data_IF_474314350256
#
_entry.id   IF_474314350256
#
_cell.length_a   1.000
_cell.length_b   1.000
_cell.length_c   1.000
_cell.angle_alpha   90.00
_cell.angle_beta   90.00
_cell.angle_gamma   90.00
#
_symmetry.space_group_name_H-M   'P 1'
#
loop_
_entity.id
_entity.type
_entity.pdbx_description
1 polymer ?
#
# COMPACT_ATOMS: atom_id res chain seq x y z
N UNK A 1 3.27 -20.09 11.64
CA UNK A 1 4.70 -19.58 11.55
C UNK A 1 5.02 -18.10 11.12
N UNK A 2 5.77 -17.34 11.66
CA UNK A 2 6.18 -16.02 11.52
C UNK A 2 6.25 -16.05 10.22
N UNK A 3 6.27 -14.76 9.50
CA UNK A 3 6.52 -14.07 8.04
C UNK A 3 7.85 -14.62 8.04
N UNK A 4 8.12 -14.72 6.64
CA UNK A 4 9.35 -15.04 5.84
C UNK A 4 9.43 -14.18 4.68
N UNK A 5 10.70 -14.09 4.44
CA UNK A 5 10.88 -13.78 3.03
C UNK A 5 11.32 -14.78 1.43
N UNK A 6 10.88 -14.64 0.78
CA UNK A 6 10.31 -15.96 -0.07
C UNK A 6 11.78 -15.23 -1.26
N UNK A 7 12.00 -13.86 -1.89
CA UNK A 7 12.50 -13.54 -2.87
C UNK A 7 12.53 -12.09 -2.37
N UNK A 8 13.61 -11.16 -2.31
CA UNK A 8 14.36 -9.68 -1.91
C UNK A 8 15.07 -9.31 -2.91
N UNK A 9 14.63 -8.53 -3.98
CA UNK A 9 15.54 -7.66 -4.65
C UNK A 9 16.65 -6.94 -3.94
N UNK A 10 17.88 -6.97 -3.47
CA UNK A 10 18.74 -6.38 -3.58
C UNK A 10 18.67 -6.49 -2.03
N UNK A 11 18.36 -7.26 -1.10
CA UNK A 11 18.40 -7.86 0.09
C UNK A 11 19.02 -9.03 0.17
N UNK A 12 20.40 -9.57 0.61
CA UNK A 12 20.62 -11.05 0.47
C UNK A 12 19.29 -11.75 1.25
N UNK A 13 18.83 -12.50 0.42
CA UNK A 13 18.36 -13.89 1.46
C UNK A 13 19.55 -14.45 1.88
N UNK A 14 19.40 -14.46 3.31
CA UNK A 14 20.41 -15.30 4.04
C UNK A 14 20.31 -17.04 3.53
N UNK A 15 21.41 -17.33 2.73
CA UNK A 15 22.22 -18.48 1.94
C UNK A 15 23.28 -18.85 3.47
N UNK A 16 22.95 -19.88 3.93
CA UNK A 16 24.11 -20.56 5.04
C UNK A 16 24.52 -21.77 4.08
N UNK A 17 25.86 -20.93 3.59
CA UNK A 17 26.87 -22.31 2.86
C UNK A 17 28.23 -21.74 3.63
N UNK A 18 28.44 -21.44 5.21
CA UNK A 18 29.91 -21.64 5.18
C UNK A 18 30.23 -23.07 6.78
N UNK A 19 30.21 -24.05 6.14
CA UNK A 19 31.37 -25.30 6.28
C UNK A 19 32.35 -25.57 5.99
N UNK A 20 33.21 -25.26 6.14
CA UNK A 20 34.40 -25.76 5.78
C UNK A 20 34.79 -27.03 5.90
N UNK A 21 35.01 -27.47 4.94
CA UNK A 21 35.87 -29.03 4.98
C UNK A 21 36.27 -29.51 4.08
N UNK A 22 37.87 -29.66 3.67
CA UNK A 22 38.74 -30.77 2.86
C UNK A 22 38.55 -31.21 1.63
N UNK A 23 39.14 -30.48 0.71
CA UNK A 23 40.39 -31.37 -0.73
C UNK A 23 40.54 -32.75 -0.10
N UNK A 24 41.20 -33.70 -0.91
CA UNK A 24 41.40 -33.78 -2.31
C UNK A 24 40.72 -34.75 -3.23
N UNK A 25 40.79 -34.47 -4.23
CA UNK A 25 41.31 -35.23 -5.81
C UNK A 25 40.56 -36.37 -6.62
N UNK A 26 40.08 -36.24 -7.38
CA UNK A 26 40.42 -37.17 -8.77
C UNK A 26 39.27 -38.34 -8.89
N UNK A 27 38.76 -38.12 -10.27
CA UNK A 27 37.97 -38.92 -10.76
C UNK A 27 36.75 -38.72 -11.72
N UNK A 28 36.49 -39.01 -12.98
CA UNK A 28 35.40 -38.65 -14.05
C UNK A 28 35.54 -39.67 -14.94
N UNK A 29 34.26 -39.58 -15.62
CA UNK A 29 32.82 -40.21 -15.15
C UNK A 29 31.92 -41.50 -15.35
N UNK A 30 30.58 -41.66 -14.75
CA UNK A 30 29.79 -42.46 -15.48
C UNK A 30 28.27 -42.14 -15.17
N UNK A 31 27.57 -41.82 -16.00
CA UNK A 31 26.50 -42.13 -15.57
C UNK A 31 25.42 -42.09 -14.61
N UNK A 32 24.22 -40.82 -14.09
CA UNK A 32 22.97 -41.40 -14.64
C UNK A 32 22.04 -40.39 -13.74
N UNK A 33 21.15 -39.16 -14.46
CA UNK A 33 20.32 -38.92 -13.81
C UNK A 33 19.37 -39.42 -13.40
N UNK A 34 18.82 -39.46 -12.17
CA UNK A 34 17.37 -38.80 -11.30
C UNK A 34 17.04 -37.77 -10.68
N UNK A 35 16.02 -36.81 -10.97
CA UNK A 35 15.65 -36.05 -10.23
C UNK A 35 16.31 -35.51 -8.63
N UNK A 36 17.08 -34.17 -8.63
CA UNK A 36 17.42 -33.32 -7.21
C UNK A 36 15.97 -32.57 -7.71
N UNK A 37 15.34 -32.90 -5.90
CA UNK A 37 14.32 -32.17 -5.33
C UNK A 37 14.76 -30.87 -5.03
N UNK A 38 13.92 -29.91 -4.99
CA UNK A 38 14.08 -28.28 -5.16
C UNK A 38 13.58 -28.88 -3.13
N UNK A 39 15.18 -28.10 -2.63
CA UNK A 39 15.19 -27.88 -1.24
C UNK A 39 14.02 -27.23 -0.90
N UNK A 40 13.36 -27.28 0.11
CA UNK A 40 12.21 -26.94 0.83
C UNK A 40 12.92 -25.01 1.86
N UNK A 41 11.89 -24.61 2.04
CA UNK A 41 12.44 -23.36 2.26
C UNK A 41 13.11 -22.92 3.49
N UNK A 42 14.39 -22.81 3.72
CA UNK A 42 14.69 -22.38 5.13
C UNK A 42 13.96 -21.44 6.14
N UNK A 43 13.41 -22.10 7.21
CA UNK A 43 13.13 -21.34 8.38
C UNK A 43 13.85 -20.37 9.53
N UNK A 44 14.52 -18.89 10.10
CA UNK A 44 15.12 -18.93 11.01
C UNK A 44 15.16 -17.37 11.66
N UNK A 45 14.53 -16.66 10.98
CA UNK A 45 14.51 -15.13 11.04
C UNK A 45 13.17 -14.31 11.46
N UNK A 46 13.04 -13.51 12.08
CA UNK A 46 11.41 -13.18 12.36
C UNK A 46 12.25 -11.81 11.51
N UNK A 47 11.14 -11.68 10.44
CA UNK A 47 11.28 -10.58 9.66
C UNK A 47 11.04 -9.47 9.77
N UNK A 48 11.95 -8.52 10.03
CA UNK A 48 11.87 -6.36 10.21
C UNK A 48 11.38 -6.33 9.50
N UNK A 49 10.12 -5.73 9.51
CA UNK A 49 8.63 -5.38 8.44
C UNK A 49 9.54 -3.85 8.37
N UNK A 50 9.82 -3.33 9.33
CA UNK A 50 10.06 -1.97 9.19
C UNK A 50 10.85 -1.33 8.16
N UNK A 51 12.04 -2.42 8.70
CA UNK A 51 13.09 -2.32 6.69
C UNK A 51 12.64 -2.92 5.90
N UNK A 52 11.81 -3.74 6.10
CA UNK A 52 11.52 -4.53 4.35
C UNK A 52 10.24 -3.54 4.13
N UNK A 53 9.53 -2.38 4.65
CA UNK A 53 9.01 -1.54 4.37
C UNK A 53 8.88 -0.37 4.20
N UNK A 54 10.19 -0.21 4.36
CA UNK A 54 10.96 1.45 4.59
C UNK A 54 10.38 1.91 3.36
N UNK A 55 10.24 3.21 3.40
CA UNK A 55 9.81 4.67 2.28
C UNK A 55 11.07 5.02 2.14
N UNK A 56 11.68 5.16 1.04
CA UNK A 56 12.81 6.05 0.37
C UNK A 56 12.32 7.47 0.91
N UNK A 57 13.30 7.93 1.48
CA UNK A 57 12.95 9.50 1.68
C UNK A 57 12.69 10.23 0.32
N UNK A 58 11.39 10.70 -0.06
CA UNK A 58 11.27 11.81 -1.26
C UNK A 58 12.36 12.92 -1.46
N UNK A 59 12.32 12.82 -2.98
CA UNK A 59 13.55 14.05 -3.12
C UNK A 59 12.94 15.25 -2.74
N UNK A 60 13.25 16.59 -3.08
CA UNK A 60 12.46 17.53 -2.46
C UNK A 60 11.80 17.94 -3.33
N UNK A 61 10.46 18.36 -3.05
CA UNK A 61 9.37 18.58 -3.62
C UNK A 61 8.54 18.29 -4.04
N UNK A 62 9.15 16.61 -3.92
CA UNK A 62 8.43 15.19 -4.64
C UNK A 62 7.58 13.76 -3.54
N UNK A 63 6.74 13.59 -4.13
CA UNK A 63 6.15 12.81 -3.12
C UNK A 63 6.52 11.10 -3.33
N UNK A 64 6.04 10.23 -2.38
CA UNK A 64 6.26 8.81 -2.90
C UNK A 64 5.13 8.39 -2.14
N UNK A 65 4.30 7.40 -3.54
CA UNK A 65 2.91 7.29 -3.14
C UNK A 65 2.89 5.53 -3.47
N UNK A 66 2.41 4.72 -2.40
CA UNK A 66 2.17 3.64 -1.94
C UNK A 66 0.90 3.09 -2.32
N UNK A 67 0.78 2.14 -3.09
CA UNK A 67 -0.96 1.62 -2.60
C UNK A 67 -0.36 0.37 -1.92
N UNK A 68 -1.64 -0.03 -1.46
CA UNK A 68 -2.10 -1.22 -0.79
C UNK A 68 -3.13 -1.74 -0.89
N UNK A 69 -3.67 -3.37 -1.08
CA UNK A 69 -4.22 -3.55 -1.49
C UNK A 69 -4.56 -5.20 -0.99
N UNK A 70 -5.38 -5.99 -0.98
CA UNK A 70 -5.83 -7.54 -0.45
C UNK A 70 -6.15 -7.59 -1.72
N UNK A 71 -6.44 -9.39 -2.59
CA UNK A 71 -6.93 -9.54 -3.46
C UNK A 71 -6.56 -10.94 -3.59
N UNK A 72 -7.91 -11.89 -3.63
CA UNK A 72 -7.92 -13.35 -4.43
C UNK A 72 -6.75 -13.30 -5.22
N UNK A 73 -6.88 -14.55 -4.92
CA UNK A 73 -5.50 -15.66 -6.79
C UNK A 73 -6.44 -15.36 -7.95
N UNK A 74 -7.46 -14.68 -8.19
CA UNK A 74 -8.47 -14.44 -8.71
C UNK A 74 -8.45 -12.73 -9.26
N UNK A 75 -8.15 -12.08 -8.47
CA UNK A 75 -8.01 -10.61 -8.40
C UNK A 75 -9.46 -9.46 -8.14
N UNK A 76 -9.97 -10.59 -6.93
CA UNK A 76 -11.25 -9.81 -6.11
C UNK A 76 -10.60 -8.92 -5.48
N UNK A 77 -11.10 -7.81 -4.87
CA UNK A 77 -10.61 -7.17 -3.58
C UNK A 77 -12.12 -7.04 -2.78
N UNK A 78 -12.62 -7.79 -3.28
CA UNK A 78 -13.91 -7.75 -2.05
C UNK A 78 -14.63 -8.99 -2.17
N UNK A 79 -15.25 -9.07 -1.06
CA UNK A 79 -16.51 -10.41 -0.99
C UNK A 79 -17.87 -9.27 0.17
N UNK A 80 -18.74 -9.92 -0.47
CA UNK A 80 -19.96 -8.86 -0.21
C UNK A 80 -19.59 -7.58 -0.27
N UNK A 81 -18.93 -6.85 -1.14
CA UNK A 81 -18.68 -5.46 -0.51
C UNK A 81 -17.60 -5.08 0.11
N UNK A 82 -16.83 -6.04 0.81
CA UNK A 82 -15.75 -5.49 1.85
C UNK A 82 -14.43 -6.27 1.82
N UNK A 83 -13.42 -5.64 2.03
CA UNK A 83 -12.57 -6.29 2.11
C UNK A 83 -11.48 -7.43 2.63
N UNK A 84 -12.35 -7.39 3.83
CA UNK A 84 -12.08 -7.93 5.44
C UNK A 84 -12.00 -9.73 5.18
N UNK A 85 -13.24 -10.21 4.73
CA UNK A 85 -12.96 -11.43 4.31
C UNK A 85 -12.06 -12.20 3.71
N UNK A 86 -11.21 -11.18 2.81
CA UNK A 86 -9.80 -11.80 1.72
C UNK A 86 -8.56 -11.45 3.32
N UNK A 87 -8.87 -10.58 3.91
CA UNK A 87 -7.63 -10.19 4.98
C UNK A 87 -7.46 -11.68 6.23
N UNK A 88 -6.78 -10.92 6.80
CA UNK A 88 -6.04 -11.94 8.31
C UNK A 88 -5.54 -11.04 8.76
N UNK A 89 -4.95 -12.31 9.93
CA UNK A 89 -4.08 -11.47 11.13
C UNK A 89 -2.50 -11.26 10.61
N UNK A 90 -2.22 -11.68 9.63
CA UNK A 90 -0.73 -11.37 8.93
C UNK A 90 -1.03 -9.84 7.74
N UNK A 91 -2.19 -9.89 6.97
CA UNK A 91 -2.40 -8.90 6.21
C UNK A 91 -2.72 -7.85 7.37
N UNK A 92 -3.66 -7.92 7.86
CA UNK A 92 -3.65 -6.88 9.07
C UNK A 92 -2.60 -6.19 9.84
N UNK A 93 -1.22 -7.04 10.12
CA UNK A 93 -0.22 -6.28 10.46
C UNK A 93 0.66 -5.39 9.33
N UNK A 94 0.56 -5.94 8.18
CA UNK A 94 1.06 -5.14 7.51
C UNK A 94 0.36 -4.03 6.56
N UNK A 95 -0.79 -3.99 6.94
CA UNK A 95 -1.71 -2.86 6.54
C UNK A 95 -1.84 -1.43 7.68
N UNK A 96 -1.65 -2.44 9.06
CA UNK A 96 -1.25 -1.27 10.05
C UNK A 96 -0.14 -0.63 9.76
N UNK A 97 1.17 -1.76 9.84
CA UNK A 97 2.60 -0.96 9.66
C UNK A 97 2.66 0.33 8.19
N UNK A 98 1.67 -0.11 7.36
CA UNK A 98 2.18 0.71 6.35
C UNK A 98 1.64 1.83 6.41
N UNK A 99 0.90 2.26 6.89
CA UNK A 99 0.02 3.11 7.52
C UNK A 99 0.89 3.95 8.29
N UNK A 100 1.17 3.46 9.75
CA UNK A 100 2.35 3.84 10.63
C UNK A 100 3.70 4.30 10.23
N UNK A 101 4.50 4.05 8.70
CA UNK A 101 5.45 4.66 7.73
C UNK A 101 4.72 5.13 7.09
N UNK A 102 3.39 6.36 6.79
CA UNK A 102 2.98 6.98 5.75
C UNK A 102 3.21 8.48 6.55
N UNK A 103 3.33 9.59 6.03
CA UNK A 103 2.66 10.96 6.42
C UNK A 103 1.17 11.27 6.11
N UNK A 104 0.68 10.64 5.32
CA UNK A 104 -0.92 10.28 4.86
C UNK A 104 -1.39 9.21 4.42
N UNK A 105 -2.59 8.52 4.94
CA UNK A 105 -3.61 7.76 4.44
C UNK A 105 -4.43 8.24 3.69
N UNK A 106 -4.23 8.21 2.32
CA UNK A 106 -5.18 8.38 1.18
C UNK A 106 -5.96 7.57 0.64
N UNK A 107 -7.44 7.52 0.93
CA UNK A 107 -8.35 6.85 0.45
C UNK A 107 -9.68 7.95 -0.34
N UNK A 108 -10.27 7.53 -1.29
CA UNK A 108 -11.55 7.91 -1.81
C UNK A 108 -12.56 7.62 -1.09
N UNK A 109 -13.98 8.84 -0.82
CA UNK A 109 -15.10 8.37 -0.24
C UNK A 109 -15.79 7.44 -0.23
N UNK A 110 -16.17 6.66 -1.27
CA UNK A 110 -16.49 5.38 -1.59
C UNK A 110 -16.31 3.99 -0.75
N UNK A 111 -14.87 3.51 -0.73
CA UNK A 111 -14.48 3.02 0.06
C UNK A 111 -14.22 3.76 1.58
N UNK A 112 -14.01 4.58 1.81
CA UNK A 112 -13.98 5.79 3.51
C UNK A 112 -15.06 5.45 4.21
N UNK A 113 -16.75 5.10 3.11
CA UNK A 113 -17.77 4.56 3.56
C UNK A 113 -18.14 3.20 3.88
N UNK A 114 -17.82 2.82 3.12
CA UNK A 114 -17.96 1.01 2.85
C UNK A 114 -17.49 0.06 4.03
N UNK A 115 -16.40 0.60 4.05
CA UNK A 115 -15.47 0.08 5.49
C UNK A 115 -15.14 0.59 6.79
N UNK A 116 -16.37 1.99 6.59
CA UNK A 116 -16.10 2.79 7.83
C UNK A 116 -14.93 3.17 8.60
N UNK A 117 -14.61 3.75 7.69
CA UNK A 117 -12.96 4.61 7.84
C UNK A 117 -13.16 5.33 9.35
N UNK A 118 -12.04 5.48 10.07
CA UNK A 118 -11.65 5.88 10.96
C UNK A 118 -10.54 6.60 11.21
N UNK A 119 -10.32 7.58 12.04
CA UNK A 119 -8.76 8.29 12.67
C UNK A 119 -7.80 6.69 12.39
N UNK A 120 -6.57 6.98 12.29
CA UNK A 120 -6.00 5.68 12.51
C UNK A 120 -5.17 5.18 13.42
N UNK A 121 -5.38 3.96 13.70
CA UNK A 121 -5.15 3.87 15.64
C UNK A 121 -3.09 3.36 15.65
N UNK A 122 -2.62 4.30 16.33
CA UNK A 122 -1.17 4.12 16.65
C UNK A 122 -1.19 4.14 17.94
N UNK A 123 -0.30 2.74 18.09
CA UNK A 123 0.20 2.80 19.85
C UNK A 123 1.00 3.52 20.28
N UNK A 124 1.28 3.67 21.35
CA UNK A 124 2.36 5.00 21.95
C UNK A 124 3.35 4.31 21.25
N UNK A 125 4.20 3.37 21.78
CA UNK A 125 5.15 3.19 21.29
C UNK A 125 5.61 3.18 19.87
N UNK A 126 4.24 3.13 18.80
CA UNK A 126 4.56 3.47 17.39
C UNK A 126 4.76 5.04 17.57
N UNK A 127 3.67 5.62 18.43
CA UNK A 127 4.15 7.11 18.03
C UNK A 127 5.22 7.71 18.33
N UNK A 128 5.86 7.32 19.64
CA UNK A 128 7.50 7.37 20.13
C UNK A 128 8.59 7.31 18.55
N UNK A 129 7.99 5.96 17.89
CA UNK A 129 8.91 5.75 16.90
C UNK A 129 8.84 6.98 15.76
N UNK A 130 7.55 6.97 15.41
CA UNK A 130 7.11 7.94 14.49
C UNK A 130 7.56 9.53 14.45
N UNK A 131 7.53 10.17 15.65
CA UNK A 131 8.29 11.47 16.57
C UNK A 131 9.86 11.19 16.04
N UNK A 132 10.61 10.03 16.89
CA UNK A 132 11.85 9.83 16.40
C UNK A 132 12.43 9.61 14.59
N UNK A 133 11.30 9.18 13.84
CA UNK A 133 11.67 9.39 12.59
C UNK A 133 11.52 10.55 11.74
N UNK A 134 11.06 11.89 12.70
CA UNK A 134 11.10 13.47 12.34
C UNK A 134 9.05 13.43 11.56
N UNK A 135 8.00 12.51 11.91
CA UNK A 135 6.75 11.91 11.33
C UNK A 135 5.97 12.35 12.62
N UNK A 136 4.71 12.62 12.39
CA UNK A 136 3.53 13.25 13.23
C UNK A 136 3.67 12.00 14.07
N UNK A 137 2.80 12.00 15.14
CA UNK A 137 3.11 10.85 15.95
C UNK A 137 1.62 10.06 15.66
N UNK A 138 0.34 10.56 14.91
CA UNK A 138 -0.86 9.96 14.26
C UNK A 138 -0.63 10.36 12.67
N UNK A 139 -0.66 9.90 11.79
CA UNK A 139 -1.24 10.56 10.39
C UNK A 139 -2.34 10.83 9.87
N UNK A 140 -2.80 12.07 9.36
CA UNK A 140 -3.90 12.25 9.16
C UNK A 140 -4.70 11.28 8.05
N UNK A 141 -5.85 10.80 8.40
CA UNK A 141 -6.52 10.49 6.79
C UNK A 141 -6.94 11.69 6.02
N UNK A 142 -6.41 11.47 4.16
CA UNK A 142 -6.78 12.16 3.65
C UNK A 142 -8.13 11.54 2.72
N UNK A 143 -9.14 12.13 2.17
CA UNK A 143 -10.34 11.66 1.31
C UNK A 143 -10.57 12.25 0.47
N UNK A 144 -10.41 11.59 -0.48
CA UNK A 144 -10.64 12.13 -2.24
C UNK A 144 -12.34 12.23 -2.47
N UNK A 145 -12.79 13.54 -2.36
CA UNK A 145 -14.54 13.41 -2.47
C UNK A 145 -14.86 14.28 -3.46
N UNK A 146 -15.29 14.16 -5.20
CA UNK A 146 -15.91 15.20 -5.71
C UNK A 146 -17.48 16.03 -5.14
N UNK A 147 -18.03 14.91 -4.74
CA UNK A 147 -19.40 15.45 -4.41
C UNK A 147 -19.37 15.62 -2.24
N UNK A 148 -18.30 15.36 -1.56
CA UNK A 148 -18.19 15.82 -0.29
C UNK A 148 -19.35 14.79 0.28
N UNK A 149 -19.80 13.78 -0.44
CA UNK A 149 -20.75 12.82 -0.22
C UNK A 149 -20.65 12.07 1.32
N UNK A 150 -19.94 12.65 2.65
CA UNK A 150 -19.54 11.77 3.82
C UNK A 150 -20.39 12.43 4.96
N UNK A 151 -20.88 11.72 5.85
CA UNK A 151 -21.56 12.11 7.37
C UNK A 151 -20.74 12.64 8.11
N UNK A 152 -21.36 13.86 8.23
CA UNK A 152 -20.29 14.25 9.50
C UNK A 152 -20.45 14.21 10.83
N UNK A 153 -21.31 12.93 10.85
CA UNK A 153 -20.97 12.41 12.18
C UNK A 153 -20.28 10.84 12.19
N UNK A 154 -19.81 10.79 10.80
CA UNK A 154 -19.28 9.58 10.62
C UNK A 154 -17.73 9.15 11.57
N UNK A 155 -17.30 7.61 11.66
CA UNK A 155 -16.33 7.62 12.48
C UNK A 155 -15.10 8.34 12.41
N UNK A 156 -14.64 8.44 11.07
CA UNK A 156 -13.82 9.27 10.48
C UNK A 156 -13.31 10.77 10.98
N UNK A 157 -14.15 11.25 11.60
CA UNK A 157 -14.42 12.70 11.99
C UNK A 157 -14.05 12.78 13.99
N UNK A 158 -14.24 11.57 14.50
CA UNK A 158 -14.33 11.54 15.89
C UNK A 158 -12.92 11.07 16.65
N UNK A 159 -11.70 11.58 15.66
CA UNK A 159 -10.00 11.45 15.94
C UNK A 159 -9.52 12.63 16.94
N UNK A 160 -8.29 12.43 17.34
CA UNK A 160 -7.28 13.60 17.63
C UNK A 160 -6.80 14.57 16.69
N UNK A 161 -6.95 13.68 15.28
CA UNK A 161 -5.97 14.52 14.42
C UNK A 161 -7.06 14.42 13.12
N UNK A 162 -7.16 15.70 12.81
CA UNK A 162 -8.49 16.58 11.87
C UNK A 162 -8.27 15.80 10.69
N UNK A 163 -9.37 15.41 9.42
CA UNK A 163 -8.81 14.63 8.33
C UNK A 163 -8.90 15.80 6.94
N UNK A 164 -8.18 14.98 6.21
CA UNK A 164 -8.45 16.24 4.84
C UNK A 164 -9.36 16.22 3.88
N UNK A 165 -10.29 16.65 3.46
CA UNK A 165 -11.25 16.26 2.62
C UNK A 165 -10.24 16.88 1.05
N UNK A 166 -9.92 16.14 -0.44
CA UNK A 166 -9.46 16.93 -1.19
C UNK A 166 -10.79 16.69 -2.28
N UNK A 167 -11.25 18.08 -2.52
CA UNK A 167 -12.21 17.92 -3.42
C UNK A 167 -12.03 18.68 -4.34
N UNK A 168 -12.97 19.16 -5.12
CA UNK A 168 -13.23 20.17 -6.46
C UNK A 168 -13.98 21.62 -6.39
N UNK A 169 -13.62 22.42 -7.39
CA UNK A 169 -14.50 23.74 -6.85
C UNK A 169 -16.05 23.42 -7.44
N UNK A 170 -16.23 22.49 -8.12
CA UNK A 170 -17.58 22.24 -8.26
C UNK A 170 -18.27 21.29 -7.35
N UNK A 171 -17.74 20.68 -6.20
CA UNK A 171 -18.56 20.26 -5.24
C UNK A 171 -19.61 21.21 -4.67
N UNK A 172 -20.55 20.44 -3.98
CA UNK A 172 -21.76 20.96 -3.46
C UNK A 172 -21.80 22.33 -2.20
N UNK A 173 -21.80 23.37 -2.29
CA UNK A 173 -21.51 24.11 -1.20
C UNK A 173 -22.33 23.87 -0.18
N UNK A 174 -23.16 23.62 0.16
CA UNK A 174 -24.28 23.09 1.05
C UNK A 174 -23.37 21.67 2.32
N UNK A 175 -22.88 21.14 1.25
CA UNK A 175 -21.98 19.61 1.47
C UNK A 175 -20.46 20.08 2.28
N UNK A 176 -19.85 21.26 1.56
CA UNK A 176 -18.95 21.67 1.70
C UNK A 176 -19.18 22.48 3.10
N UNK A 177 -20.03 23.32 3.63
CA UNK A 177 -19.87 23.75 5.08
C UNK A 177 -20.44 23.16 5.85
N UNK A 178 -21.14 22.19 5.33
CA UNK A 178 -21.66 20.53 6.82
C UNK A 178 -19.91 20.20 7.27
N UNK A 179 -18.96 20.54 6.43
CA UNK A 179 -17.96 19.33 7.01
C UNK A 179 -16.89 20.14 7.36
N UNK A 180 -17.21 21.63 6.98
CA UNK A 180 -15.90 22.85 7.47
C UNK A 180 -15.61 22.93 8.87
N UNK A 181 -16.86 22.18 9.91
CA UNK A 181 -16.53 22.29 11.72
C UNK A 181 -15.63 20.96 11.49
N UNK A 182 -15.77 19.71 10.81
CA UNK A 182 -14.96 18.44 10.89
C UNK A 182 -14.09 17.77 10.34
N UNK A 183 -13.52 18.89 9.19
CA UNK A 183 -12.26 18.75 8.01
C UNK A 183 -11.66 19.66 8.25
N UNK A 184 -10.36 19.80 7.49
CA UNK A 184 -9.72 20.62 6.32
C UNK A 184 -9.92 20.05 4.89
N UNK A 185 -10.76 21.42 4.16
CA UNK A 185 -11.18 21.08 2.82
C UNK A 185 -9.95 21.63 2.16
N UNK A 186 -9.59 20.85 0.87
CA UNK A 186 -8.96 21.64 0.18
C UNK A 186 -9.08 21.13 -1.44
N UNK A 187 -9.12 22.41 -2.52
CA UNK A 187 -9.75 22.50 -3.81
C UNK A 187 -8.60 21.74 -4.46
N UNK A 188 -8.77 20.50 -5.06
CA UNK A 188 -7.60 19.79 -6.09
C UNK A 188 -8.51 19.60 -7.71
N UNK A 189 -9.31 20.77 -8.17
CA UNK A 189 -9.09 20.58 -9.71
C UNK A 189 -10.91 21.50 -9.66
N UNK A 190 -11.25 21.89 -10.97
CA UNK A 190 -12.73 22.18 -10.78
C UNK A 190 -13.69 21.61 -10.76
N UNK A 191 -13.81 20.47 -11.94
CA UNK A 191 -15.30 19.75 -11.44
C UNK A 191 -14.86 18.35 -11.16
N UNK A 192 -14.05 17.96 -11.54
CA UNK A 192 -13.58 16.61 -10.51
C UNK A 192 -12.19 17.05 -10.32
N UNK A 193 -11.76 15.51 -8.44
CA UNK A 193 -10.50 15.95 -7.94
C UNK A 193 -9.50 15.72 -9.14
N UNK A 194 -8.27 16.21 -9.71
CA UNK A 194 -7.54 15.78 -10.29
C UNK A 194 -6.34 15.33 -9.30
N UNK A 195 -5.88 13.94 -9.66
CA UNK A 195 -4.76 13.10 -8.99
C UNK A 195 -3.63 14.13 -8.94
N UNK A 196 -3.31 14.70 -10.09
CA UNK A 196 -1.51 15.44 -9.74
C UNK A 196 -1.85 17.10 -8.96
N UNK A 197 -2.88 17.34 -8.66
CA UNK A 197 -3.34 18.76 -7.68
C UNK A 197 -3.82 17.73 -6.29
N UNK A 198 -4.40 16.79 -6.35
CA UNK A 198 -4.75 16.16 -4.88
C UNK A 198 -3.04 15.81 -4.64
N UNK A 199 -2.16 15.14 -4.93
CA UNK A 199 -0.70 15.00 -4.34
C UNK A 199 -0.12 16.43 -3.81
N UNK A 200 -0.02 17.21 -4.94
CA UNK A 200 0.77 18.45 -5.01
C UNK A 200 0.24 19.25 -3.73
N UNK A 201 -1.50 19.07 -2.92
CA UNK A 201 -1.62 19.46 -1.91
C UNK A 201 -1.33 19.13 -0.63
N UNK A 202 -1.19 17.55 -0.89
CA UNK A 202 -0.39 17.01 0.43
C UNK A 202 1.32 17.14 0.30
N UNK A 203 1.96 16.97 -0.45
CA UNK A 203 3.30 17.81 -1.08
C UNK A 203 3.76 19.14 -0.46
N UNK A 204 2.85 19.85 -0.85
CA UNK A 204 2.92 21.46 0.14
C UNK A 204 2.45 21.71 1.56
N UNK A 205 2.13 20.79 2.01
CA UNK A 205 1.31 20.56 3.52
C UNK A 205 3.09 19.55 3.80
N UNK A 206 4.26 19.35 3.61
CA UNK A 206 5.09 18.07 4.34
C UNK A 206 4.08 16.36 4.03
N UNK A 207 2.93 16.92 3.66
CA UNK A 207 2.74 15.02 3.63
C UNK A 207 3.26 14.62 1.93
N UNK A 208 4.32 13.84 2.40
CA UNK A 208 5.23 13.46 1.49
C UNK A 208 4.97 11.93 1.06
N UNK A 209 5.06 11.33 2.13
CA UNK A 209 4.82 9.79 2.17
C UNK A 209 3.89 9.39 1.74
N UNK A 210 2.75 9.03 0.61
CA UNK A 210 1.04 8.88 0.80
C UNK A 210 1.05 7.36 0.50
N UNK A 211 0.67 6.76 1.34
CA UNK A 211 0.05 5.85 1.61
C UNK A 211 -1.38 5.93 0.82
N UNK A 212 -1.91 5.37 -0.29
CA UNK A 212 -2.76 4.90 -0.86
C UNK A 212 -4.10 3.97 -0.71
N UNK A 213 -4.73 4.03 0.12
CA UNK A 213 -5.95 2.44 0.07
C UNK A 213 -6.98 1.87 -0.57
N UNK A 214 -7.07 2.77 -2.06
CA UNK A 214 -8.14 2.77 -3.06
C UNK A 214 -9.27 3.76 -2.70
N UNK A 215 -10.00 3.59 -3.06
CA UNK A 215 -10.86 2.54 -3.63
C UNK A 215 -10.41 2.49 -5.62
N UNK A 216 -10.78 1.57 -5.62
CA UNK A 216 -10.66 1.17 -7.52
C UNK A 216 -10.42 2.03 -8.14
N UNK A 217 -11.55 3.11 -7.91
CA UNK A 217 -11.41 4.47 -9.28
C UNK A 217 -10.08 5.23 -8.84
N UNK A 218 -9.81 5.52 -7.75
CA UNK A 218 -8.99 6.47 -7.15
C UNK A 218 -7.75 5.39 -7.70
N UNK A 219 -7.40 4.20 -7.14
CA UNK A 219 -5.85 3.53 -7.81
C UNK A 219 -5.95 4.15 -9.32
N UNK A 220 -7.23 3.37 -9.89
CA UNK A 220 -6.92 3.61 -11.40
C UNK A 220 -7.18 5.24 -11.91
N UNK A 221 -7.21 6.30 -11.24
CA UNK A 221 -6.90 7.74 -11.65
C UNK A 221 -5.21 7.60 -11.49
N UNK A 222 -4.53 7.32 -10.30
CA UNK A 222 -3.53 7.09 -9.85
C UNK A 222 -2.57 7.19 -10.38
N UNK A 223 -2.77 5.63 -11.08
CA UNK A 223 -1.91 4.74 -12.05
C UNK A 223 -2.06 5.54 -13.41
N UNK A 224 -3.41 5.61 -13.97
CA UNK A 224 -3.18 6.45 -15.18
C UNK A 224 -2.69 8.04 -14.94
N UNK A 225 -2.63 8.55 -14.04
CA UNK A 225 -1.55 9.94 -13.69
C UNK A 225 -0.48 9.38 -13.91
N UNK A 226 0.00 7.99 -13.96
CA UNK A 226 1.86 7.66 -13.45
C UNK A 226 2.21 8.17 -12.09
N UNK A 227 1.18 8.44 -11.29
CA UNK A 227 1.93 8.84 -9.63
C UNK A 227 1.35 7.84 -8.93
N UNK A 228 2.00 6.53 -9.40
CA UNK A 228 2.54 5.35 -8.02
C UNK A 228 3.36 5.04 -8.19
N UNK A 229 4.02 4.58 -7.35
CA UNK A 229 5.68 4.82 -7.39
C UNK A 229 6.14 2.92 -6.70
N UNK A 230 4.82 2.82 -5.89
CA UNK A 230 4.83 1.53 -5.36
C UNK A 230 3.30 1.04 -5.19
N UNK A 231 3.58 -0.55 -5.37
CA UNK A 231 2.02 -1.74 -5.23
C UNK A 231 2.32 -2.50 -4.36
N UNK A 232 1.73 -2.62 -3.27
CA UNK A 232 1.76 -3.75 -2.41
C UNK A 232 0.52 -4.72 -2.67
N UNK A 233 0.51 -5.31 -2.35
CA UNK A 233 -0.56 -6.47 -2.79
C UNK A 233 -0.36 -7.83 -1.90
N UNK A 234 -1.21 -8.03 -1.07
CA UNK A 234 -1.59 -9.14 -0.76
C UNK A 234 -2.47 -9.96 -1.20
N UNK A 235 -2.04 -11.10 -1.34
CA UNK A 235 -2.90 -12.15 -2.27
C UNK A 235 -2.96 -13.11 -1.11
N UNK A 236 -4.44 -13.11 -0.74
CA UNK A 236 -5.22 -14.37 -0.27
C UNK A 236 -5.48 -15.85 -1.26
N UNK A 237 -5.00 -16.74 -0.51
CA UNK A 237 -5.27 -18.06 -1.11
C UNK A 237 -6.47 -18.38 -1.63
N UNK A 238 -7.49 -17.99 -1.90
CA UNK A 238 -8.87 -18.38 -1.96
C UNK A 238 -9.00 -17.58 -3.72
N UNK A 239 -10.45 -18.44 -4.18
CA UNK A 239 -11.04 -18.31 -5.52
C UNK A 239 -12.35 -17.11 -5.12
N UNK A 240 -12.78 -15.74 -5.48
CA UNK A 240 -13.86 -15.21 -4.96
C UNK A 240 -14.76 -15.58 -6.27
N UNK A 241 -14.61 -16.18 -6.81
CA UNK A 241 -15.49 -15.95 -7.74
C UNK A 241 -15.62 -14.45 -9.53
N UNK A 242 -16.67 -14.75 -9.96
CA UNK A 242 -16.85 -13.41 -11.41
C UNK A 242 -17.51 -12.72 -10.51
N UNK A 243 -17.50 -11.87 -11.81
CA UNK A 243 -18.42 -10.31 -10.62
C UNK A 243 -17.97 -9.40 -9.82
N UNK A 244 -16.78 -10.00 -9.30
CA UNK A 244 -16.02 -8.83 -8.36
C UNK A 244 -15.54 -7.47 -8.59
N UNK A 245 -14.98 -6.42 -7.77
CA UNK A 245 -14.25 -5.73 -8.30
C UNK A 245 -12.79 -6.10 -8.44
N UNK A 246 -12.38 -5.80 -9.57
CA UNK A 246 -10.73 -5.14 -9.28
C UNK A 246 -9.96 -4.69 -8.63
N UNK A 247 -8.92 -4.52 -8.09
CA UNK A 247 -7.86 -2.99 -7.99
C UNK A 247 -8.13 -1.44 -8.43
N UNK A 248 -8.33 -1.25 -10.01
CA UNK A 248 -8.48 -0.74 -10.96
C UNK A 248 -10.46 -0.71 -11.50
N UNK A 249 -10.44 0.47 -11.29
CA UNK A 249 -11.94 0.89 -12.62
C UNK A 249 -11.22 1.83 -12.94
N UNK A 250 -11.73 2.16 -14.34
CA UNK A 250 -11.40 3.21 -15.24
C UNK A 250 -11.76 2.15 -16.82
N UNK A 251 -11.76 3.41 -17.85
CA UNK A 251 -10.90 3.37 -19.22
C UNK A 251 -10.07 2.27 -18.96
N UNK A 252 -10.16 1.37 -20.44
CA UNK A 252 -8.97 0.38 -20.50
C UNK A 252 -7.90 1.20 -21.40
N UNK A 253 -6.74 0.95 -21.07
CA UNK A 253 -5.47 1.68 -21.09
C UNK A 253 -4.93 0.87 -22.48
N UNK A 254 -4.56 1.82 -23.26
CA UNK A 254 -3.62 1.91 -24.44
C UNK A 254 -2.55 0.79 -24.59
N UNK A 255 -2.18 0.71 -23.51
CA UNK A 255 -0.57 -0.27 -23.01
C UNK A 255 -0.83 -0.41 -21.42
N UNK A 256 -0.10 -1.64 -20.77
CA UNK A 256 0.11 -2.09 -19.48
C UNK A 256 1.39 -1.43 -19.02
N UNK A 257 1.27 -0.65 -17.44
CA UNK A 257 2.25 -0.34 -17.21
C UNK A 257 3.61 -1.55 -16.21
N UNK A 258 4.64 -2.15 -16.52
CA UNK A 258 5.33 -2.53 -16.48
C UNK A 258 5.90 -2.08 -14.69
N UNK A 259 5.91 -2.93 -13.78
CA UNK A 259 6.41 -3.22 -12.61
C UNK A 259 7.32 -4.09 -12.22
N UNK A 260 8.59 -3.32 -11.69
CA UNK A 260 9.76 -4.51 -10.67
C UNK A 260 9.35 -5.24 -9.38
N UNK A 261 9.47 -6.60 -9.86
CA UNK A 261 9.53 -7.21 -8.12
C UNK A 261 10.59 -6.56 -6.87
N UNK A 262 9.72 -5.97 -5.97
CA UNK A 262 10.97 -5.75 -4.79
C UNK A 262 11.23 -6.47 -3.36
N UNK A 263 10.17 -7.38 -3.60
CA UNK A 263 10.38 -8.58 -2.89
C UNK A 263 8.49 -9.09 -2.66
N UNK A 264 9.11 -10.70 -2.05
CA UNK A 264 7.63 -11.14 -1.43
C UNK A 264 7.64 -12.16 0.12
N UNK A 265 7.04 -11.91 0.77
CA UNK A 265 7.30 -12.29 1.97
C UNK A 265 5.65 -13.26 1.83
N UNK A 266 5.49 -14.02 2.92
CA UNK A 266 4.49 -15.35 3.09
C UNK A 266 4.59 -15.20 4.61
N UNK A 267 3.36 -15.78 4.78
CA UNK A 267 2.34 -15.83 5.91
C UNK A 267 1.41 -17.12 6.43
N UNK A 268 1.27 -18.23 6.46
CA UNK A 268 0.32 -19.23 6.38
C UNK A 268 -0.30 -19.49 5.31
N UNK A 269 0.80 -19.25 3.67
CA UNK A 269 0.06 -19.09 3.02
C UNK A 269 -0.42 -18.15 1.89
N UNK A 270 -0.72 -16.81 2.46
CA UNK A 270 -0.41 -15.73 2.53
C UNK A 270 0.26 -14.99 1.46
N UNK A 271 0.79 -13.99 -0.05
CA UNK A 271 1.53 -14.09 0.06
C UNK A 271 1.22 -11.98 -0.25
N UNK A 272 2.63 -11.52 0.24
CA UNK A 272 2.73 -9.40 0.84
C UNK A 272 3.69 -9.89 -0.99
N UNK A 273 3.30 -9.01 -1.58
CA UNK A 273 3.31 -8.91 -3.10
C UNK A 273 4.51 -7.00 -3.10
N UNK A 274 5.24 -6.40 -3.18
CA UNK A 274 5.57 -5.41 -3.36
C UNK A 274 6.30 -4.89 -4.49
N UNK A 275 5.61 -4.19 -5.05
CA UNK A 275 6.00 -3.91 -6.91
C UNK A 275 6.48 -2.95 -6.94
N UNK A 276 7.77 -2.29 -7.13
CA UNK A 276 8.19 -0.96 -8.06
C UNK A 276 7.87 -0.80 -8.90
N UNK A 277 7.70 0.58 -9.52
CA UNK A 277 7.69 0.94 -11.20
C UNK A 277 8.81 0.71 -11.75
N UNK A 278 8.81 0.43 -12.84
CA UNK A 278 10.02 0.09 -13.70
C UNK A 278 10.77 1.15 -14.38
N UNK A 279 10.46 2.30 -14.41
CA UNK A 279 10.91 3.62 -14.78
C UNK A 279 11.49 4.19 -13.30
N UNK A 280 11.93 5.36 -13.05
CA UNK A 280 11.69 6.35 -12.42
C UNK A 280 11.06 7.31 -13.11
N UNK A 281 9.71 8.16 -12.29
CA UNK A 281 9.53 9.25 -12.38
C UNK A 281 10.29 10.23 -13.04
N UNK A 282 9.53 10.97 -14.23
CA UNK A 282 9.80 11.97 -15.03
C UNK A 282 10.42 13.17 -14.19
N UNK A 283 11.88 13.66 -14.15
CA UNK A 283 11.92 14.71 -13.59
C UNK A 283 11.14 15.96 -13.93
N UNK A 284 10.58 15.95 -13.10
CA UNK A 284 9.86 17.79 -13.13
C UNK A 284 10.87 18.93 -13.67
#
# INVERSE_FOLDING_TARGET
MGMRILLSAGIPVPSDSAVTAGSPAAGTPAADSPAAAGSGPASGGTVDLDAVYAVPEPAAGAAHVRSNFVASVDGAIEIDGRSGALGGPADLKVFRLLRWLSDVVLVGAGTARTENYGPVPVPRERQERRVAAGLAPIPPVAVVSGRLDLDPQARLFGGPVRPLLLTCEAAPPDRRRALEPVADIVICGERSVEPPAALAALTTRGLRRVLTEGGPTLHGQFAAAGLLDEVCVTVAPVLAGPGRLGMMMGPPWSAPIGLRLVHVLEEDGVLFLRLGRDTPAPAA
#
